data_IF_058626137117
#
_entry.id   IF_058626137117
#
_cell.length_a   1.000
_cell.length_b   1.000
_cell.length_c   1.000
_cell.angle_alpha   90.00
_cell.angle_beta   90.00
_cell.angle_gamma   90.00
#
_symmetry.space_group_name_H-M   'P 1'
#
loop_
_entity.id
_entity.type
_entity.pdbx_description
1 polymer ?
#
# COMPACT_ATOMS: atom_id res chain seq x y z
N UNK A 1 -21.95 -0.80 -0.90
CA UNK A 1 -20.76 -0.33 0.06
C UNK A 1 -20.18 -1.37 0.78
N UNK A 2 -18.59 -1.07 1.19
CA UNK A 2 -17.96 -2.40 1.58
C UNK A 2 -17.70 -1.58 2.99
N UNK A 3 -17.11 -2.54 3.94
CA UNK A 3 -17.08 -2.01 5.28
C UNK A 3 -15.62 -1.14 5.47
N UNK A 4 -14.67 -0.63 4.75
CA UNK A 4 -13.68 -0.08 4.20
C UNK A 4 -14.00 1.81 3.92
N UNK A 5 -15.42 1.31 4.21
CA UNK A 5 -16.41 3.02 3.56
C UNK A 5 -16.23 3.36 2.19
N UNK A 6 -15.70 2.08 1.21
CA UNK A 6 -15.67 2.44 -0.20
C UNK A 6 -17.13 1.86 -0.81
N UNK A 7 -17.43 2.19 -2.31
CA UNK A 7 -18.55 2.01 -2.70
C UNK A 7 -17.95 1.61 -4.58
N UNK A 8 -18.90 -0.15 -4.75
CA UNK A 8 -18.62 -0.49 -5.94
C UNK A 8 -19.97 -0.52 -6.71
N UNK A 9 -19.89 0.62 -7.62
CA UNK A 9 -20.82 0.67 -8.55
C UNK A 9 -21.20 -0.36 -9.74
N UNK A 10 -21.92 -1.50 -10.07
CA UNK A 10 -22.56 -2.12 -11.01
C UNK A 10 -22.99 -1.79 -12.00
N UNK A 11 -22.53 -1.03 -13.10
CA UNK A 11 -23.26 -0.64 -14.39
C UNK A 11 -24.22 -1.66 -14.94
N UNK A 12 -25.35 -1.51 -15.79
CA UNK A 12 -26.39 -1.73 -16.12
C UNK A 12 -25.72 -2.86 -16.93
N UNK A 13 -26.17 -3.87 -17.10
CA UNK A 13 -25.16 -5.15 -17.78
C UNK A 13 -24.07 -5.76 -17.35
N UNK A 14 -23.15 -5.21 -16.56
CA UNK A 14 -22.04 -5.69 -15.78
C UNK A 14 -22.61 -6.49 -14.98
N UNK A 15 -21.67 -7.38 -14.19
CA UNK A 15 -22.00 -8.79 -13.44
C UNK A 15 -20.49 -8.05 -12.48
N UNK A 16 -19.84 -7.00 -12.73
CA UNK A 16 -18.72 -6.90 -11.68
C UNK A 16 -18.34 -5.18 -11.49
N UNK A 17 -17.64 -5.37 -10.78
CA UNK A 17 -17.15 -3.82 -10.20
C UNK A 17 -15.95 -3.78 -9.66
N UNK A 18 -15.12 -2.79 -9.62
CA UNK A 18 -14.19 -2.85 -8.25
C UNK A 18 -13.94 -1.11 -7.58
N UNK A 19 -12.77 -1.17 -6.61
CA UNK A 19 -12.52 0.24 -6.09
C UNK A 19 -10.90 -0.31 -5.82
N UNK A 20 -9.77 0.52 -5.94
CA UNK A 20 -8.59 0.67 -5.97
C UNK A 20 -8.78 0.99 -4.20
N UNK A 21 -7.33 0.18 -3.26
CA UNK A 21 -6.91 0.84 -2.58
C UNK A 21 -5.45 1.08 -2.28
N UNK A 22 -4.95 1.97 -2.01
CA UNK A 22 -3.95 2.25 -2.32
C UNK A 22 -2.37 1.80 -1.04
N UNK A 23 -1.97 0.73 -1.64
CA UNK A 23 -0.77 0.87 -0.89
C UNK A 23 -0.11 1.44 -0.07
N UNK A 24 1.02 1.74 1.08
CA UNK A 24 2.02 2.69 1.37
C UNK A 24 2.77 2.33 -0.04
N UNK A 25 3.81 3.58 0.32
CA UNK A 25 4.95 3.49 -1.07
C UNK A 25 6.35 2.66 -0.06
N UNK A 26 6.72 2.93 -1.48
CA UNK A 26 8.49 2.19 -0.87
C UNK A 26 9.02 2.98 0.23
N UNK A 27 9.70 2.95 0.56
CA UNK A 27 10.24 3.56 1.82
C UNK A 27 11.24 2.85 3.08
N UNK A 28 12.15 3.20 3.82
CA UNK A 28 13.17 2.99 4.62
C UNK A 28 12.46 2.07 5.69
N UNK A 29 11.13 2.19 6.29
CA UNK A 29 10.00 1.89 7.04
C UNK A 29 9.05 0.50 6.25
N UNK A 30 8.83 -0.67 7.24
CA UNK A 30 8.09 -2.13 6.86
C UNK A 30 7.22 -1.80 7.22
N UNK A 31 6.26 -1.57 6.59
CA UNK A 31 4.60 -1.02 6.63
C UNK A 31 3.64 -1.58 6.33
N UNK A 32 4.24 -3.41 5.85
CA UNK A 32 3.15 -3.87 5.62
C UNK A 32 2.18 -4.20 6.26
N UNK A 33 1.01 -4.23 5.65
CA UNK A 33 -0.39 -4.59 6.37
C UNK A 33 -1.43 -4.85 5.72
N UNK A 34 -2.91 -5.70 6.20
CA UNK A 34 -3.60 -6.28 5.51
C UNK A 34 -4.83 -5.62 5.12
N UNK A 35 -5.52 -5.28 4.30
CA UNK A 35 -6.36 -4.57 3.94
C UNK A 35 -7.84 -5.64 4.11
N UNK A 36 -9.27 -5.41 4.94
CA UNK A 36 -9.68 -6.34 4.88
C UNK A 36 -11.47 -5.39 4.50
N UNK A 37 -11.88 -5.96 3.65
CA UNK A 37 -13.58 -5.51 3.20
C UNK A 37 -14.48 -6.52 2.94
N UNK A 38 -15.47 -6.38 3.61
CA UNK A 38 -16.52 -6.96 3.24
C UNK A 38 -17.79 -6.38 2.88
N UNK A 39 -18.81 -6.36 2.53
CA UNK A 39 -20.26 -5.82 1.72
C UNK A 39 -20.75 -5.41 3.05
N UNK A 40 -21.18 -4.02 3.42
CA UNK A 40 -22.14 -3.55 4.82
C UNK A 40 -23.62 -3.30 4.26
N UNK A 41 -23.77 -3.28 2.92
CA UNK A 41 -24.66 -2.72 2.55
C UNK A 41 -24.96 -2.98 0.51
N UNK A 42 -25.96 -3.19 0.37
CA UNK A 42 -26.56 -2.85 -1.21
C UNK A 42 -27.49 -2.67 -1.40
N UNK A 43 -27.50 -1.85 -2.20
CA UNK A 43 -28.77 -1.05 -2.45
C UNK A 43 -29.07 -0.76 -4.46
N UNK A 44 -29.94 -0.67 -5.19
CA UNK A 44 -30.40 -0.41 -6.37
C UNK A 44 -30.50 -1.54 -7.01
N UNK A 45 -31.10 -1.71 -8.41
CA UNK A 45 -31.79 -2.85 -9.63
C UNK A 45 -33.26 -2.74 -9.18
N UNK A 46 -33.47 -3.54 -9.76
CA UNK A 46 -35.36 -4.57 -9.78
C UNK A 46 -34.82 -5.81 -9.13
N UNK A 47 -34.57 -6.13 -8.02
CA UNK A 47 -33.82 -7.45 -8.15
C UNK A 47 -35.33 -7.84 -6.74
N UNK A 48 -35.73 -8.25 -6.51
CA UNK A 48 -37.24 -8.86 -5.36
C UNK A 48 -36.19 -9.77 -4.59
N UNK A 49 -34.71 -9.88 -4.82
CA UNK A 49 -34.17 -10.94 -3.50
C UNK A 49 -32.68 -10.68 -3.53
N UNK A 50 -31.73 -9.38 -3.47
CA UNK A 50 -30.59 -9.45 -3.60
C UNK A 50 -29.91 -10.30 -1.83
N UNK A 51 -29.69 -11.50 -2.18
CA UNK A 51 -29.06 -12.43 -1.27
C UNK A 51 -27.13 -11.74 -1.63
N UNK A 52 -26.58 -11.00 -0.35
CA UNK A 52 -25.46 -10.45 0.14
C UNK A 52 -24.67 -11.57 1.03
N UNK A 53 -23.24 -11.60 0.15
CA UNK A 53 -22.39 -12.27 0.96
C UNK A 53 -21.66 -11.13 1.81
N UNK A 54 -21.15 -11.22 3.23
CA UNK A 54 -20.99 -10.58 4.09
C UNK A 54 -19.41 -11.16 4.61
N UNK A 55 -19.02 -11.80 4.16
CA UNK A 55 -17.71 -13.06 4.16
C UNK A 55 -16.87 -11.60 4.01
N UNK A 56 -15.69 -11.19 5.33
CA UNK A 56 -14.41 -10.48 4.48
C UNK A 56 -13.52 -11.03 3.86
N UNK A 57 -13.58 -10.11 2.83
CA UNK A 57 -12.16 -10.37 2.26
C UNK A 57 -11.06 -9.75 2.60
N UNK A 58 -9.71 -10.34 2.27
CA UNK A 58 -8.48 -9.94 2.90
C UNK A 58 -7.72 -10.41 1.85
N UNK A 59 -6.59 -8.54 1.86
CA UNK A 59 -5.63 -8.62 0.88
C UNK A 59 -4.32 -8.18 1.51
N UNK A 60 -3.33 -9.05 1.22
CA UNK A 60 -2.20 -8.67 2.24
C UNK A 60 -1.21 -8.17 0.87
N UNK A 61 -0.63 -6.79 1.89
CA UNK A 61 0.09 -6.19 1.23
C UNK A 61 1.69 -6.45 2.06
N UNK A 62 2.20 -7.22 1.19
CA UNK A 62 4.03 -7.41 1.29
C UNK A 62 5.06 -6.19 0.95
N UNK A 63 5.32 -5.52 1.91
CA UNK A 63 6.27 -4.45 1.39
C UNK A 63 7.82 -4.66 1.68
N UNK A 64 8.38 -3.71 1.16
CA UNK A 64 10.33 -3.84 1.11
C UNK A 64 11.11 -2.60 1.92
N UNK A 65 11.96 -3.01 2.01
CA UNK A 65 13.47 -1.94 2.75
C UNK A 65 13.75 -0.92 1.62
N UNK A 66 13.55 0.14 1.43
CA UNK A 66 14.48 1.00 0.59
C UNK A 66 15.05 1.74 1.66
N UNK A 67 16.66 0.84 1.53
CA UNK A 67 17.91 1.64 2.91
C UNK A 67 18.65 2.64 1.34
N UNK A 68 18.31 3.77 2.34
CA UNK A 68 19.45 4.79 0.97
C UNK A 68 20.74 4.29 2.21
N UNK A 69 22.07 4.23 1.87
CA UNK A 69 23.42 4.24 2.35
C UNK A 69 24.50 5.37 1.58
N UNK A 70 25.05 5.51 2.59
CA UNK A 70 26.15 6.45 2.40
C UNK A 70 27.60 6.20 2.64
N UNK A 71 28.67 6.29 1.44
CA UNK A 71 30.06 5.75 2.22
C UNK A 71 31.01 6.78 1.85
N UNK A 72 31.23 7.29 3.44
CA UNK A 72 32.43 7.44 3.50
C UNK A 72 33.88 7.36 3.42
N UNK A 73 34.85 7.73 2.13
CA UNK A 73 35.96 7.84 2.51
C UNK A 73 36.79 8.46 2.41
N UNK A 74 38.10 8.17 2.55
CA UNK A 74 39.18 9.51 3.03
C UNK A 74 40.66 8.89 2.89
N UNK A 75 41.69 9.67 2.56
CA UNK A 75 42.84 9.48 2.57
C UNK A 75 43.39 8.64 4.07
N UNK A 76 44.00 7.74 4.33
CA UNK A 76 44.24 6.61 5.55
C UNK A 76 44.61 7.41 6.55
N UNK A 77 45.90 8.62 5.88
CA UNK A 77 47.13 9.58 6.62
C UNK A 77 47.00 10.43 5.69
N UNK A 78 47.35 11.94 6.98
CA UNK A 78 48.14 13.00 6.10
C UNK A 78 48.86 13.61 6.89
N UNK A 79 50.16 14.18 6.47
CA UNK A 79 51.29 14.96 6.78
C UNK A 79 51.10 16.06 8.35
N UNK A 80 51.40 16.02 9.21
CA UNK A 80 51.46 17.21 9.95
C UNK A 80 51.04 18.79 9.40
N UNK A 81 50.20 19.07 9.88
CA UNK A 81 49.81 20.35 9.20
C UNK A 81 48.92 20.21 7.59
N UNK A 82 48.60 18.82 7.29
CA UNK A 82 47.88 18.71 6.52
C UNK A 82 46.70 18.63 5.98
N UNK A 83 46.00 18.50 4.88
CA UNK A 83 43.86 18.93 4.93
C UNK A 83 43.54 17.04 4.42
N UNK A 84 42.80 16.50 5.37
CA UNK A 84 42.41 15.48 5.51
C UNK A 84 40.81 15.87 4.89
N UNK A 85 40.38 15.19 3.14
CA UNK A 85 39.51 15.67 2.62
C UNK A 85 38.56 14.41 2.56
N UNK A 86 37.25 14.22 3.15
CA UNK A 86 36.30 13.02 2.92
C UNK A 86 35.37 13.68 2.16
N UNK A 87 34.92 12.16 1.38
CA UNK A 87 34.13 12.66 -0.04
C UNK A 87 33.39 11.55 0.52
N UNK A 88 31.78 11.56 0.19
CA UNK A 88 30.62 11.07 0.92
C UNK A 88 29.98 10.20 -0.67
#
# INVERSE_FOLDING_TARGET
TLSNGETITIAAGATSGTVDVAAPGDDPYLDGSTVSAHITGASGGNFEDLAVDNTAVDTVITDTLDTTTLSLSASGSVAEGGVITYTA
#
